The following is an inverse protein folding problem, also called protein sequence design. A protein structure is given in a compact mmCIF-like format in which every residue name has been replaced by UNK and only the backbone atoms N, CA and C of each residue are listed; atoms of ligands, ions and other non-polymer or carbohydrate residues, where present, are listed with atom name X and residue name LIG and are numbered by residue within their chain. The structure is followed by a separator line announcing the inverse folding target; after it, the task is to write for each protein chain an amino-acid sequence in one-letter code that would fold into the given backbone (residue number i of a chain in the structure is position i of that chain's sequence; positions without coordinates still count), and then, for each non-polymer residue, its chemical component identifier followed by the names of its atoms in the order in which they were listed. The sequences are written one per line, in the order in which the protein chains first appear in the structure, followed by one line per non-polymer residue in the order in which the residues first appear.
data_IF_885586776522
#
_entry.id   IF_885586776522
#
_cell.length_a   1.000
_cell.length_b   1.000
_cell.length_c   1.000
_cell.angle_alpha   90.00
_cell.angle_beta   90.00
_cell.angle_gamma   90.00
#
_symmetry.space_group_name_H-M   'P 1'
#
loop_
_entity.id
_entity.type
_entity.pdbx_description
1 polymer ?
#
# COMPACT_ATOMS: atom_id res chain seq x y z
N UNK A 1 -15.41 -0.93 -13.14
CA UNK A 1 -14.31 -0.98 -12.13
C UNK A 1 -14.28 -0.03 -11.60
N UNK A 2 -14.18 0.31 -9.75
CA UNK A 2 -14.34 1.93 -9.59
C UNK A 2 -12.62 2.00 -9.46
N UNK A 3 -12.82 3.71 -10.35
CA UNK A 3 -11.22 4.27 -9.70
C UNK A 3 -10.66 4.61 -8.24
N UNK A 4 -9.67 5.52 -8.99
CA UNK A 4 -9.13 6.36 -7.44
C UNK A 4 -10.33 7.21 -6.98
N UNK A 5 -10.48 8.39 -8.36
CA UNK A 5 -11.37 9.13 -8.08
C UNK A 5 -12.76 8.62 -7.51
N UNK A 6 -13.25 7.48 -7.92
CA UNK A 6 -14.95 7.23 -7.32
C UNK A 6 -14.55 6.86 -5.56
N UNK A 7 -13.55 6.59 -5.49
CA UNK A 7 -13.21 6.29 -3.92
C UNK A 7 -13.02 7.35 -2.98
N UNK A 8 -11.70 8.31 -3.64
CA UNK A 8 -11.59 9.66 -3.20
C UNK A 8 -13.14 10.61 -2.85
N UNK A 9 -13.99 10.39 -3.70
CA UNK A 9 -15.43 11.11 -3.44
C UNK A 9 -16.22 10.15 -2.57
N UNK A 10 -15.61 8.54 -2.25
CA UNK A 10 -16.35 8.15 -1.52
C UNK A 10 -16.08 8.29 0.24
N UNK A 11 -14.81 8.56 -0.12
CA UNK A 11 -13.63 9.31 1.15
C UNK A 11 -14.00 10.70 1.96
N UNK A 12 -14.58 11.06 0.84
CA UNK A 12 -14.44 12.88 1.52
C UNK A 12 -16.17 12.53 1.89
N UNK A 13 -16.69 11.81 1.23
CA UNK A 13 -18.42 12.18 2.03
C UNK A 13 -18.37 11.70 3.41
N UNK A 14 -17.62 10.28 3.28
CA UNK A 14 -17.56 9.82 4.78
C UNK A 14 -17.25 10.77 5.97
N UNK A 15 -15.86 11.04 5.42
CA UNK A 15 -15.31 12.25 6.27
C UNK A 15 -16.19 13.26 6.68
N UNK A 16 -16.79 14.12 5.72
CA UNK A 16 -18.28 15.19 5.78
C UNK A 16 -18.89 14.66 6.47
N UNK A 17 -19.64 13.34 6.21
CA UNK A 17 -20.46 13.55 6.96
C UNK A 17 -20.53 12.87 8.48
N UNK A 18 -19.09 13.12 8.98
CA UNK A 18 -18.74 13.00 10.13
C UNK A 18 -17.96 14.46 10.86
N UNK A 19 -17.49 15.53 10.31
CA UNK A 19 -17.15 16.50 10.08
C UNK A 19 -15.64 16.08 10.79
N UNK A 20 -15.14 14.92 10.57
CA UNK A 20 -13.74 14.63 10.81
C UNK A 20 -12.44 15.31 9.93
N UNK A 21 -12.54 16.24 9.08
CA UNK A 21 -11.97 16.40 8.53
C UNK A 21 -10.84 17.46 9.03
N UNK A 22 -11.23 17.93 10.44
CA UNK A 22 -10.49 18.69 11.63
C UNK A 22 -8.99 18.01 12.19
N UNK A 23 -9.48 16.61 11.86
CA UNK A 23 -8.14 15.53 12.55
C UNK A 23 -7.40 15.26 11.74
N UNK A 24 -7.59 15.18 10.11
CA UNK A 24 -6.53 14.83 9.32
C UNK A 24 -5.74 15.80 8.67
N UNK A 25 -4.97 16.38 9.67
CA UNK A 25 -3.49 16.80 9.44
C UNK A 25 -2.83 15.83 9.01
N UNK A 26 -2.03 16.34 8.10
CA UNK A 26 -1.35 15.36 7.00
C UNK A 26 0.36 14.80 8.36
N UNK A 27 0.29 14.83 9.21
CA UNK A 27 0.96 14.28 10.70
C UNK A 27 -0.04 13.26 10.64
N UNK A 28 -1.06 13.64 11.26
CA UNK A 28 -1.69 12.23 12.09
C UNK A 28 -2.21 11.25 10.60
N UNK A 29 -2.44 11.57 9.39
CA UNK A 29 -2.67 10.66 8.35
C UNK A 29 -1.12 10.22 7.94
N UNK A 30 -0.03 10.71 7.82
CA UNK A 30 1.05 10.12 8.04
C UNK A 30 1.42 8.58 8.82
N UNK A 31 1.05 9.23 9.89
CA UNK A 31 1.28 8.22 10.98
C UNK A 31 0.33 7.47 10.93
N UNK A 32 -1.02 7.21 10.40
CA UNK A 32 -1.89 6.68 10.54
C UNK A 32 -1.68 5.35 9.20
N UNK A 33 -1.14 6.04 8.05
CA UNK A 33 -0.54 5.24 6.73
C UNK A 33 0.52 4.13 7.82
N UNK A 34 1.47 4.73 8.52
CA UNK A 34 2.29 3.74 9.08
C UNK A 34 2.23 2.84 9.83
N UNK A 35 0.81 3.22 10.83
CA UNK A 35 -0.28 2.02 12.07
C UNK A 35 -0.55 1.03 10.82
N UNK A 36 -1.11 1.36 9.78
CA UNK A 36 -1.85 0.36 9.00
C UNK A 36 -0.72 -0.49 8.33
N UNK A 37 0.24 0.21 7.69
CA UNK A 37 1.49 -0.69 7.48
C UNK A 37 2.27 -1.62 8.20
N UNK A 38 1.72 -1.56 9.69
CA UNK A 38 2.36 -2.53 10.40
C UNK A 38 1.34 -3.25 10.83
N UNK A 39 0.09 -3.03 10.82
CA UNK A 39 -0.83 -4.33 10.79
C UNK A 39 -0.22 -4.93 9.47
N UNK A 40 -0.33 -5.12 8.66
CA UNK A 40 -0.04 -4.87 7.46
C UNK A 40 1.18 -6.28 7.42
N UNK A 41 2.16 -5.71 8.14
CA UNK A 41 2.92 -6.58 8.66
C UNK A 41 3.05 -7.61 10.11
N UNK A 42 2.24 -7.14 10.79
CA UNK A 42 1.62 -8.22 11.33
C UNK A 42 1.12 -9.61 11.16
N UNK A 43 0.80 -9.50 9.94
CA UNK A 43 -0.03 -10.87 9.54
C UNK A 43 0.90 -11.72 9.38
N UNK A 44 1.93 -11.00 9.03
CA UNK A 44 3.62 -12.46 8.80
C UNK A 44 4.18 -12.09 9.81
N UNK A 45 4.50 -11.64 11.06
CA UNK A 45 5.08 -11.93 11.86
C UNK A 45 5.81 -12.88 12.60
N UNK A 46 4.55 -13.67 12.72
CA UNK A 46 5.02 -15.46 13.23
C UNK A 46 4.64 -16.51 11.52
N UNK A 47 5.04 -15.97 10.43
CA UNK A 47 4.87 -16.89 9.18
C UNK A 47 6.89 -16.63 9.01
N UNK A 48 7.59 -18.02 8.67
CA UNK A 48 8.54 -18.26 8.07
C UNK A 48 8.07 -18.17 6.80
N UNK A 49 9.33 -17.57 5.90
CA UNK A 49 9.14 -17.16 4.53
C UNK A 49 9.00 -18.36 3.67
N UNK A 50 7.62 -18.82 3.46
CA UNK A 50 6.97 -19.68 2.45
C UNK A 50 7.11 -19.58 1.27
N UNK A 51 6.75 -19.76 0.31
CA UNK A 51 6.60 -19.78 -0.82
C UNK A 51 4.82 -18.73 -0.89
N UNK A 52 4.78 -17.63 -1.54
CA UNK A 52 3.71 -16.76 -1.33
C UNK A 52 1.80 -17.78 -1.97
N UNK A 53 2.03 -19.13 -2.30
CA UNK A 53 1.12 -19.86 -2.86
C UNK A 53 0.42 -20.37 -1.59
N UNK A 54 1.78 -20.76 -0.30
CA UNK A 54 1.41 -21.74 0.49
C UNK A 54 0.54 -20.67 1.74
N UNK A 55 0.84 -19.34 1.75
CA UNK A 55 0.53 -18.22 2.53
C UNK A 55 -1.25 -17.75 2.14
N UNK A 56 -1.16 -18.20 0.30
CA UNK A 56 -2.13 -17.48 0.33
C UNK A 56 -3.57 -18.28 -0.25
N UNK A 57 -2.71 -20.15 0.51
CA UNK A 57 -4.03 -20.69 0.72
C UNK A 57 -4.89 -20.70 1.97
N UNK A 58 -4.22 -20.10 3.02
CA UNK A 58 -4.97 -19.87 4.18
C UNK A 58 -5.93 -18.72 4.01
N UNK A 59 -7.12 -18.50 4.74
CA UNK A 59 -8.28 -18.26 4.33
C UNK A 59 -8.05 -16.86 5.29
N UNK A 60 -7.98 -17.35 6.26
CA UNK A 60 -7.67 -15.88 7.57
C UNK A 60 -6.99 -15.34 7.41
N UNK A 61 -5.48 -15.22 6.37
CA UNK A 61 -4.23 -14.52 6.49
C UNK A 61 -4.71 -13.73 5.09
N UNK A 62 -5.82 -14.28 3.98
CA UNK A 62 -5.78 -13.76 3.12
C UNK A 62 -6.94 -12.64 3.45
N UNK A 63 -8.09 -12.70 4.57
CA UNK A 63 -8.93 -11.57 4.89
C UNK A 63 -8.16 -10.43 5.69
N UNK A 64 -7.09 -10.93 6.29
CA UNK A 64 -6.46 -9.86 7.14
C UNK A 64 -5.86 -9.26 5.91
N UNK A 65 -5.15 -9.70 5.32
CA UNK A 65 -4.31 -9.09 4.42
C UNK A 65 -5.37 -8.23 3.43
N UNK A 66 -5.96 -8.56 3.19
CA UNK A 66 -7.40 -7.30 2.32
C UNK A 66 -7.64 -6.38 3.02
N UNK A 67 -8.11 -6.68 4.35
CA UNK A 67 -8.91 -5.61 5.21
C UNK A 67 -7.42 -4.54 5.49
N UNK A 68 -6.14 -4.90 5.90
CA UNK A 68 -4.95 -4.20 6.14
C UNK A 68 -4.52 -3.38 5.24
N UNK A 69 -4.55 -4.05 3.59
CA UNK A 69 -3.74 -3.37 2.06
C UNK A 69 -5.13 -2.03 2.02
N UNK A 70 -6.44 -2.36 2.40
CA UNK A 70 -7.10 -1.75 2.06
C UNK A 70 -6.96 -0.67 2.71
N UNK A 71 -7.04 -0.71 4.41
CA UNK A 71 -7.04 0.90 5.25
C UNK A 71 -5.64 1.42 5.13
N UNK A 72 -4.56 0.99 4.25
CA UNK A 72 -3.40 1.46 3.90
C UNK A 72 -3.43 2.45 2.44
N UNK A 73 -4.18 1.94 1.80
CA UNK A 73 -4.96 2.66 0.67
C UNK A 73 -5.90 3.96 0.77
N UNK A 74 -6.45 3.82 1.75
CA UNK A 74 -7.86 4.46 2.59
C UNK A 74 -7.28 5.66 2.91
N UNK A 75 -5.85 5.82 3.83
CA UNK A 75 -4.96 6.76 4.23
C UNK A 75 -4.13 7.28 3.03
N UNK A 76 -3.94 6.33 2.37
CA UNK A 76 -3.01 7.08 1.45
C UNK A 76 -3.91 8.16 0.36
N UNK A 77 -5.21 7.45 0.05
CA UNK A 77 -6.49 8.81 -0.48
C UNK A 77 -6.63 9.45 0.05
N UNK A 78 -6.49 9.89 1.67
CA UNK A 78 -6.78 10.86 2.15
C UNK A 78 -5.81 11.58 2.45
N UNK A 79 -4.27 11.28 2.09
CA UNK A 79 -3.32 11.77 2.13
C UNK A 79 -2.91 12.83 1.08
N UNK A 80 -3.51 12.03 -0.17
CA UNK A 80 -3.64 12.80 -1.46
C UNK A 80 -4.26 13.73 -1.79
N UNK A 81 -6.08 13.33 -1.25
CA UNK A 81 -6.72 14.41 -1.03
C UNK A 81 -6.19 15.88 -0.55
N UNK A 82 -5.46 15.62 0.75
CA UNK A 82 -5.39 16.84 1.21
C UNK A 82 -3.76 17.66 0.76
N UNK A 83 -3.33 16.96 -0.26
CA UNK A 83 -2.56 17.55 -1.09
C UNK A 83 -2.79 18.23 -2.56
N UNK A 84 -4.08 17.81 -2.94
CA UNK A 84 -4.62 17.97 -4.01
C UNK A 84 -3.94 16.85 -4.97
N UNK A 85 -3.63 16.00 -4.82
CA UNK A 85 -2.72 14.89 -5.60
C UNK A 85 -3.85 14.04 -6.64
N UNK A 86 -3.47 13.88 -7.82
CA UNK A 86 -4.55 12.74 -8.39
C UNK A 86 -3.54 11.17 -8.02
N UNK A 87 -3.97 10.48 -7.42
CA UNK A 87 -3.16 9.00 -6.84
C UNK A 87 -2.94 8.51 -8.15
N UNK A 88 -4.22 8.23 -9.00
CA UNK A 88 -3.85 7.54 -10.23
C UNK A 88 -2.62 7.81 -10.74
N UNK A 89 -2.69 9.16 -11.16
CA UNK A 89 -1.78 9.34 -11.74
C UNK A 89 -0.14 9.87 -11.37
N UNK A 90 -0.03 9.83 -9.85
CA UNK A 90 0.97 9.86 -9.28
C UNK A 90 1.80 8.56 -9.47
N UNK A 91 0.45 7.49 -9.45
CA UNK A 91 1.06 5.86 -9.29
C UNK A 91 1.59 5.48 -10.49
N UNK A 92 0.69 5.61 -11.56
CA UNK A 92 1.12 5.39 -13.10
C UNK A 92 2.77 6.06 -13.22
N UNK A 93 2.99 7.83 -13.05
CA UNK A 93 4.63 8.48 -13.09
C UNK A 93 5.47 7.86 -12.40
N UNK A 94 5.25 6.90 -11.22
CA UNK A 94 6.04 6.40 -10.29
C UNK A 94 6.26 5.39 -10.88
N UNK A 95 5.53 4.37 -11.26
CA UNK A 95 5.84 2.86 -12.44
C UNK A 95 7.24 3.18 -13.27
N UNK A 96 6.77 4.38 -14.35
CA UNK A 96 7.07 4.39 -15.41
C UNK A 96 8.58 5.10 -14.83
N UNK A 97 8.88 5.70 -14.10
CA UNK A 97 10.14 5.96 -13.40
C UNK A 97 10.72 4.77 -12.64
N UNK A 98 10.19 3.63 -12.01
CA UNK A 98 10.70 2.56 -11.83
C UNK A 98 11.05 1.44 -12.76
N UNK A 99 10.34 1.42 -13.56
CA UNK A 99 10.34 1.07 -15.09
C UNK A 99 11.83 1.40 -15.71
N UNK A 100 12.41 2.37 -15.87
CA UNK A 100 13.43 3.06 -16.20
C UNK A 100 14.06 2.88 -15.19
N UNK A 101 14.23 2.85 -13.65
CA UNK A 101 15.43 2.59 -12.56
C UNK A 101 15.09 1.52 -12.47
N UNK A 102 14.85 0.29 -12.96
CA UNK A 102 14.95 -0.95 -12.88
C UNK A 102 14.97 -1.96 -14.26
N UNK A 103 15.49 -1.48 -15.06
CA UNK A 103 15.62 -1.93 -16.16
C UNK A 103 15.82 -3.56 -16.87
N UNK A 104 15.68 -4.44 -17.75
CA UNK A 104 16.08 -5.84 -17.50
C UNK A 104 17.85 -6.47 -17.04
N UNK A 105 18.15 -4.90 -17.57
CA UNK A 105 19.91 -5.72 -17.14
C UNK A 105 20.34 -5.18 -15.39
N UNK A 106 19.33 -3.87 -14.97
CA UNK A 106 19.50 -3.80 -13.68
C UNK A 106 18.66 -4.64 -12.68
N UNK A 107 17.95 -4.94 -13.13
CA UNK A 107 16.97 -6.38 -12.55
C UNK A 107 17.26 -7.56 -12.44
N UNK A 108 18.36 -7.92 -13.44
CA UNK A 108 19.64 -8.98 -13.26
C UNK A 108 20.37 -9.12 -12.32
N UNK A 109 20.97 -7.73 -12.51
CA UNK A 109 22.13 -7.78 -11.42
C UNK A 109 21.59 -7.54 -9.95
N UNK A 110 20.55 -6.75 -9.62
CA UNK A 110 19.82 -7.24 -8.52
C UNK A 110 18.89 -8.65 -7.98
N UNK A 111 18.76 -9.17 -8.98
CA UNK A 111 18.41 -10.63 -8.62
C UNK A 111 19.55 -11.63 -7.81
N UNK A 112 20.66 -11.18 -8.77
CA UNK A 112 21.95 -12.44 -8.60
C UNK A 112 22.51 -11.70 -7.32
N UNK A 113 22.45 -10.53 -6.59
CA UNK A 113 22.38 -10.22 -5.58
C UNK A 113 21.64 -10.03 -4.48
N UNK A 114 20.16 -10.98 -4.22
CA UNK A 114 19.24 -10.78 -3.65
C UNK A 114 19.14 -12.73 -3.18
N UNK A 115 19.80 -13.09 -4.49
CA UNK A 115 19.74 -14.76 -4.25
C UNK A 115 21.39 -15.09 -3.87
N UNK A 116 21.92 -14.05 -3.46
CA UNK A 116 23.13 -14.26 -2.33
C UNK A 116 23.04 -14.00 -0.85
N UNK A 117 21.73 -13.29 -0.68
CA UNK A 117 21.38 -13.23 0.51
C UNK A 117 20.29 -14.38 1.20
N UNK A 118 19.87 -14.67 0.21
CA UNK A 118 18.44 -16.17 0.49
C UNK A 118 19.18 -17.48 0.58
N UNK A 119 20.42 -17.14 1.21
CA UNK A 119 20.94 -18.70 1.43
C UNK A 119 20.16 -19.77 2.46
N UNK A 120 20.00 -20.58 2.14
CA UNK A 120 19.21 -21.73 3.18
C UNK A 120 19.08 -21.70 4.61
#
# INVERSE_FOLDING_TARGET
MTGFDDLTERYERFVDDRDWDQFHTPKNLAEAISVEANELLEVFLWHDNHPSEEVRSDSEVRARVKEEIADVVIYSIAMADQFDIDLAEAVEEKMADNEERFDEETATEMTEDLSRWQRD
#
